data_IF_887061119727
#
_entry.id   IF_887061119727
#
_cell.length_a   1.000
_cell.length_b   1.000
_cell.length_c   1.000
_cell.angle_alpha   90.00
_cell.angle_beta   90.00
_cell.angle_gamma   90.00
#
_symmetry.space_group_name_H-M   'P 1'
#
loop_
_entity.id
_entity.type
_entity.pdbx_description
1 polymer ?
#
# COMPACT_ATOMS: atom_id res chain seq x y z
N UNK A 1 38.83 6.17 -57.54
CA UNK A 1 39.56 7.49 -56.97
C UNK A 1 38.80 7.32 -55.47
N UNK A 2 39.95 6.99 -54.47
CA UNK A 2 40.88 7.42 -53.87
C UNK A 2 40.46 8.94 -53.09
N UNK A 3 40.73 9.49 -52.45
CA UNK A 3 40.73 8.87 -50.82
C UNK A 3 40.35 9.48 -49.75
N UNK A 4 40.70 9.67 -48.30
CA UNK A 4 41.78 9.41 -47.30
C UNK A 4 41.09 9.37 -45.78
N UNK A 5 41.61 8.51 -45.25
CA UNK A 5 40.90 7.73 -44.03
C UNK A 5 42.23 9.24 -42.89
N UNK A 6 41.33 9.31 -42.10
CA UNK A 6 42.12 9.76 -40.46
C UNK A 6 41.49 9.23 -39.18
N UNK A 7 42.06 8.61 -38.87
CA UNK A 7 41.99 7.77 -37.33
C UNK A 7 42.53 9.00 -35.92
N UNK A 8 41.48 8.39 -35.09
CA UNK A 8 41.51 9.47 -33.80
C UNK A 8 41.21 7.86 -33.23
N UNK A 9 42.50 7.21 -32.28
CA UNK A 9 42.87 6.94 -31.33
C UNK A 9 42.50 7.73 -29.88
N UNK A 10 42.01 7.71 -28.75
CA UNK A 10 41.60 6.65 -28.13
C UNK A 10 41.66 7.29 -26.74
N UNK A 11 40.32 6.96 -26.04
CA UNK A 11 40.36 7.16 -24.28
C UNK A 11 40.21 6.04 -23.37
N UNK A 12 40.51 5.01 -23.08
CA UNK A 12 40.04 4.09 -22.05
C UNK A 12 39.70 4.78 -20.65
N UNK A 13 38.60 4.89 -19.98
CA UNK A 13 38.79 5.10 -18.72
C UNK A 13 38.41 3.25 -17.48
N UNK A 14 39.39 2.93 -17.36
CA UNK A 14 39.47 2.11 -16.59
C UNK A 14 39.83 2.05 -15.35
N UNK A 15 39.67 2.76 -14.32
CA UNK A 15 39.68 3.09 -12.83
C UNK A 15 38.50 4.07 -12.26
N UNK A 16 37.69 3.16 -11.98
CA UNK A 16 36.10 3.58 -10.83
C UNK A 16 35.77 2.44 -10.07
N UNK A 17 37.07 1.31 -10.03
CA UNK A 17 36.61 0.31 -8.52
C UNK A 17 37.72 0.09 -7.76
N UNK A 18 38.22 1.51 -6.71
CA UNK A 18 38.81 1.82 -5.69
C UNK A 18 38.42 2.72 -4.80
N UNK A 19 37.31 3.20 -4.43
CA UNK A 19 37.07 4.34 -3.44
C UNK A 19 35.89 4.15 -2.18
N UNK A 20 35.65 3.13 -2.01
CA UNK A 20 34.48 3.07 -0.51
C UNK A 20 34.78 1.99 0.34
N UNK A 21 35.68 1.52 0.55
CA UNK A 21 36.62 0.79 1.80
C UNK A 21 36.47 1.90 2.93
N UNK A 22 36.65 2.96 2.83
CA UNK A 22 37.39 3.64 4.56
C UNK A 22 35.97 4.57 5.58
N UNK A 23 35.16 4.10 5.29
CA UNK A 23 33.88 4.85 6.38
C UNK A 23 33.40 4.20 7.73
N UNK A 24 34.12 3.25 8.10
CA UNK A 24 34.25 2.16 9.45
C UNK A 24 35.67 3.00 10.24
N UNK A 25 35.50 3.85 10.59
CA UNK A 25 36.58 4.29 11.50
C UNK A 25 35.82 4.98 12.97
N UNK A 26 35.63 3.98 13.70
CA UNK A 26 35.07 4.40 15.28
C UNK A 26 35.81 5.72 15.69
N UNK A 27 35.32 6.71 16.01
CA UNK A 27 35.96 7.85 17.22
C UNK A 27 34.94 7.53 18.31
N UNK A 28 35.69 7.08 18.94
CA UNK A 28 35.21 6.81 20.76
C UNK A 28 35.82 7.82 21.28
N UNK A 29 35.01 9.01 21.31
CA UNK A 29 35.34 10.54 22.60
C UNK A 29 35.05 10.08 23.47
N UNK A 30 36.40 9.71 24.40
CA UNK A 30 36.24 9.95 25.87
C UNK A 30 36.16 11.25 26.29
N UNK A 31 34.63 11.74 26.91
CA UNK A 31 34.98 12.87 27.21
C UNK A 31 34.36 12.71 29.03
N UNK A 32 35.47 12.31 29.75
CA UNK A 32 34.48 12.61 31.33
C UNK A 32 34.76 14.12 32.09
N UNK A 33 33.49 14.64 31.22
CA UNK A 33 33.78 16.55 31.75
C UNK A 33 32.72 16.17 33.24
N UNK A 34 34.20 16.63 34.04
CA UNK A 34 33.64 17.01 35.53
C UNK A 34 32.57 18.08 35.96
N UNK A 35 31.26 17.92 35.84
CA UNK A 35 30.87 19.17 36.08
C UNK A 35 30.69 19.17 37.81
N UNK A 36 31.54 19.60 38.57
CA UNK A 36 31.61 19.99 39.43
C UNK A 36 30.54 21.54 40.15
N UNK A 37 29.65 21.61 40.25
CA UNK A 37 28.62 22.57 40.73
C UNK A 37 28.68 22.89 42.28
N UNK A 38 29.56 23.46 43.25
CA UNK A 38 29.04 23.64 44.68
C UNK A 38 28.79 25.03 44.33
N UNK A 39 27.26 24.84 44.56
CA UNK A 39 26.45 25.71 44.71
C UNK A 39 26.12 26.03 46.44
N UNK A 40 25.94 27.30 47.09
CA UNK A 40 25.83 27.58 48.17
C UNK A 40 24.70 26.54 48.58
N UNK A 41 24.62 26.39 50.19
CA UNK A 41 23.48 25.32 50.53
C UNK A 41 22.53 26.46 50.66
N UNK A 42 21.06 25.84 50.19
CA UNK A 42 20.01 26.92 50.32
C UNK A 42 19.91 26.99 52.16
N UNK A 43 19.69 27.98 52.78
CA UNK A 43 19.37 28.15 54.26
C UNK A 43 17.83 27.30 54.57
N UNK A 44 17.91 26.50 55.95
CA UNK A 44 16.55 26.28 56.35
C UNK A 44 15.74 27.19 56.70
N UNK A 45 15.25 27.87 55.92
CA UNK A 45 13.40 28.90 56.04
C UNK A 45 12.42 27.66 56.97
N UNK A 46 12.17 28.22 58.28
CA UNK A 46 11.20 27.69 58.70
C UNK A 46 10.04 27.67 58.26
N UNK A 47 9.59 26.50 57.33
CA UNK A 47 8.19 26.05 57.27
C UNK A 47 7.45 26.19 58.72
N UNK A 48 6.44 26.92 58.19
CA UNK A 48 5.26 27.01 59.10
C UNK A 48 4.11 26.09 58.45
N UNK A 49 3.74 25.21 59.36
CA UNK A 49 2.70 24.15 59.09
C UNK A 49 1.74 24.59 58.00
N UNK A 50 1.69 23.97 56.74
CA UNK A 50 1.14 24.12 55.60
C UNK A 50 -0.74 23.80 56.13
N UNK A 51 -1.59 24.18 56.25
CA UNK A 51 -2.18 23.50 56.40
C UNK A 51 -2.89 22.75 55.72
N UNK A 52 -3.41 21.49 56.26
CA UNK A 52 -3.15 20.14 55.12
C UNK A 52 -4.86 20.36 55.19
N UNK A 53 -5.10 20.50 53.77
CA UNK A 53 -6.17 20.40 53.35
C UNK A 53 -6.12 19.28 52.74
N UNK A 54 -6.30 17.94 52.98
CA UNK A 54 -6.55 16.74 52.50
C UNK A 54 -8.51 16.66 52.74
N UNK A 55 -8.72 17.31 51.81
CA UNK A 55 -9.67 16.80 50.76
C UNK A 55 -9.42 16.11 49.59
N UNK A 56 -9.17 14.72 50.27
CA UNK A 56 -8.65 13.52 49.43
C UNK A 56 -10.17 13.15 48.45
N UNK A 57 -10.16 14.10 47.79
CA UNK A 57 -11.90 13.51 46.51
C UNK A 57 -10.67 12.65 45.68
N UNK A 58 -10.28 11.64 45.75
CA UNK A 58 -9.99 11.07 44.66
C UNK A 58 -10.68 10.48 43.70
N UNK A 59 -12.25 10.67 44.76
CA UNK A 59 -13.56 10.24 43.57
C UNK A 59 -13.66 11.26 42.56
N UNK A 60 -13.05 12.85 42.81
CA UNK A 60 -13.19 13.83 42.15
C UNK A 60 -12.60 13.92 40.96
N UNK A 61 -11.77 12.70 41.15
CA UNK A 61 -10.92 12.77 39.39
C UNK A 61 -11.68 11.89 38.32
N UNK A 62 -12.38 10.77 39.74
CA UNK A 62 -13.56 9.60 38.72
C UNK A 62 -14.86 10.38 38.18
N UNK A 63 -14.92 11.27 38.15
CA UNK A 63 -16.48 11.38 37.75
C UNK A 63 -17.51 11.66 36.21
N UNK A 64 -15.89 12.01 35.64
CA UNK A 64 -16.78 12.28 34.00
C UNK A 64 -17.26 11.17 33.58
N UNK A 65 -18.05 10.58 32.77
CA UNK A 65 -18.85 9.18 32.65
C UNK A 65 -17.86 9.22 31.19
N UNK A 66 -17.45 10.32 30.55
CA UNK A 66 -16.83 9.35 29.33
C UNK A 66 -15.35 9.96 29.38
N UNK A 67 -14.56 9.48 31.09
CA UNK A 67 -13.52 9.86 30.97
C UNK A 67 -12.77 8.42 30.13
N UNK A 68 -13.70 7.20 30.07
CA UNK A 68 -12.97 6.19 29.06
C UNK A 68 -12.74 6.57 27.84
N UNK A 69 -13.62 7.63 27.10
CA UNK A 69 -13.05 8.02 25.62
C UNK A 69 -11.97 8.60 25.87
N UNK A 70 -11.44 9.59 26.88
CA UNK A 70 -10.07 10.43 26.85
C UNK A 70 -9.11 9.41 26.90
N UNK A 71 -8.88 8.70 27.09
CA UNK A 71 -8.04 7.31 26.72
C UNK A 71 -8.17 5.84 26.17
N UNK A 72 -9.52 6.25 24.93
CA UNK A 72 -9.80 5.21 24.03
C UNK A 72 -8.13 6.15 22.53
N UNK A 73 -7.92 5.13 22.18
CA UNK A 73 -7.05 5.43 20.86
C UNK A 73 -7.34 5.76 19.84
N UNK A 74 -7.70 7.33 19.73
CA UNK A 74 -8.13 7.60 18.16
C UNK A 74 -6.80 7.28 17.27
N UNK A 75 -7.54 7.13 15.85
CA UNK A 75 -6.71 6.83 14.95
C UNK A 75 -6.32 8.07 14.61
N UNK A 76 -4.87 8.04 14.16
CA UNK A 76 -4.73 9.78 12.97
C UNK A 76 -6.05 10.02 11.82
N UNK A 77 -6.40 10.81 11.48
CA UNK A 77 -7.69 11.11 10.59
C UNK A 77 -8.48 10.46 10.31
N UNK A 78 -9.36 9.75 11.71
CA UNK A 78 -10.15 9.24 11.80
C UNK A 78 -11.63 9.17 11.27
N UNK A 79 -11.33 11.08 11.90
CA UNK A 79 -12.56 11.94 11.65
C UNK A 79 -12.65 12.54 10.47
N UNK A 80 -12.00 12.57 9.62
CA UNK A 80 -11.40 12.86 8.13
C UNK A 80 -12.97 11.96 7.17
N UNK A 81 -13.07 13.16 6.03
CA UNK A 81 -14.04 12.10 5.00
C UNK A 81 -13.52 11.30 4.41
N UNK A 82 -14.33 10.46 3.84
CA UNK A 82 -13.45 9.35 3.22
C UNK A 82 -13.17 9.86 1.44
N UNK A 83 -13.83 11.06 1.49
CA UNK A 83 -13.81 11.79 -0.37
C UNK A 83 -12.42 13.09 0.14
N UNK A 84 -11.10 12.93 -0.70
CA UNK A 84 -10.66 14.39 -0.93
C UNK A 84 -11.11 14.76 -2.23
N UNK A 85 -10.46 16.04 -2.03
CA UNK A 85 -10.48 16.58 -3.27
C UNK A 85 -9.65 16.88 -4.25
N UNK A 86 -8.84 15.99 -5.41
CA UNK A 86 -7.78 16.30 -6.12
C UNK A 86 -7.68 17.40 -7.26
N UNK A 87 -6.84 18.21 -7.25
CA UNK A 87 -6.20 18.73 -8.69
C UNK A 87 -5.88 17.77 -9.98
N UNK A 88 -6.48 18.07 -10.45
CA UNK A 88 -5.70 17.52 -12.34
C UNK A 88 -4.89 18.25 -12.73
N UNK A 89 -3.29 17.90 -12.63
CA UNK A 89 -2.40 18.52 -12.96
C UNK A 89 -1.42 18.64 -14.27
N UNK A 90 -2.15 16.96 -14.48
CA UNK A 90 -1.88 16.60 -16.27
C UNK A 90 -2.81 15.62 -17.00
N UNK A 91 -3.09 15.55 -17.71
CA UNK A 91 -3.92 14.32 -18.67
C UNK A 91 -2.85 14.19 -19.97
N UNK A 92 -2.20 12.95 -19.89
CA UNK A 92 -1.75 12.16 -21.38
C UNK A 92 -2.53 11.15 -22.08
N UNK A 93 -2.93 11.70 -23.42
CA UNK A 93 -3.39 10.64 -24.08
C UNK A 93 -2.34 9.34 -24.34
N UNK A 94 -2.22 8.51 -24.07
CA UNK A 94 -1.46 7.32 -23.78
C UNK A 94 -1.49 6.28 -25.29
N UNK A 95 -2.48 6.23 -25.98
CA UNK A 95 -3.26 5.42 -26.97
C UNK A 95 -4.61 5.79 -27.24
N UNK A 96 -5.21 5.40 -28.60
CA UNK A 96 -6.17 6.19 -28.66
C UNK A 96 -7.23 4.96 -27.99
N UNK A 97 -8.02 6.66 -27.35
CA UNK A 97 -9.20 6.29 -26.30
C UNK A 97 -8.86 5.46 -24.76
N UNK A 98 -7.38 5.78 -24.91
CA UNK A 98 -6.96 5.73 -23.22
C UNK A 98 -5.63 6.70 -23.08
N UNK A 99 -6.21 7.52 -21.91
CA UNK A 99 -5.23 8.86 -21.02
C UNK A 99 -4.99 8.01 -19.71
N UNK A 100 -4.08 8.97 -19.71
CA UNK A 100 -3.46 8.68 -17.93
C UNK A 100 -3.79 10.59 -17.28
N UNK A 101 -4.34 10.57 -16.55
CA UNK A 101 -4.35 11.32 -15.38
C UNK A 101 -3.66 11.58 -14.30
N UNK A 102 -3.10 12.40 -14.34
CA UNK A 102 -1.80 13.09 -13.02
C UNK A 102 -2.62 13.99 -11.80
N UNK A 103 -3.27 13.07 -10.99
CA UNK A 103 -4.00 14.27 -9.66
C UNK A 103 -2.89 14.44 -8.56
N UNK A 104 -2.81 15.87 -8.34
CA UNK A 104 -2.44 16.16 -7.16
C UNK A 104 -3.53 16.00 -5.87
N UNK A 105 -2.99 15.01 -4.94
CA UNK A 105 -3.54 13.94 -3.82
C UNK A 105 -2.86 14.19 -2.80
N UNK A 106 -3.81 14.50 -1.54
CA UNK A 106 -3.48 14.68 0.21
C UNK A 106 -3.36 12.81 -0.04
N UNK A 107 -1.96 12.91 0.66
CA UNK A 107 -1.40 11.60 1.02
C UNK A 107 -0.76 11.81 2.90
N UNK A 108 -1.08 12.92 3.47
CA UNK A 108 -0.43 13.06 4.94
C UNK A 108 -1.20 12.22 5.54
N UNK A 109 -0.91 10.90 6.21
CA UNK A 109 -1.06 10.44 7.50
C UNK A 109 -2.01 11.24 8.77
N UNK A 110 -2.02 12.40 8.72
CA UNK A 110 -2.83 13.04 9.44
C UNK A 110 -4.08 13.51 9.01
N UNK A 111 -4.03 13.27 7.53
CA UNK A 111 -5.27 14.20 6.92
C UNK A 111 -6.35 12.86 6.18
N UNK A 112 -5.10 11.44 6.01
CA UNK A 112 -5.83 10.70 5.19
C UNK A 112 -5.45 9.18 6.11
N UNK A 113 -6.84 9.02 6.76
CA UNK A 113 -6.87 7.72 7.21
C UNK A 113 -6.02 6.19 6.51
N UNK A 114 -5.61 5.49 7.38
CA UNK A 114 -4.60 4.27 6.76
C UNK A 114 -5.41 3.50 5.91
N UNK A 115 -7.26 3.23 5.90
CA UNK A 115 -8.07 2.45 5.11
C UNK A 115 -8.47 2.98 3.92
N UNK A 116 -7.79 4.36 3.77
CA UNK A 116 -8.21 5.26 2.31
C UNK A 116 -6.87 5.70 1.85
N UNK A 117 -5.52 5.44 2.24
CA UNK A 117 -4.68 5.91 1.66
C UNK A 117 -4.22 4.55 0.32
N UNK A 118 -3.18 5.02 -0.32
CA UNK A 118 -2.52 4.57 -1.34
C UNK A 118 -1.25 3.66 -0.20
N UNK A 119 -1.09 2.52 0.08
CA UNK A 119 -0.01 1.77 0.23
C UNK A 119 0.66 0.32 -0.28
N UNK A 120 0.08 0.07 -1.49
CA UNK A 120 0.67 -1.05 -2.12
C UNK A 120 0.31 -0.87 -3.73
N UNK A 121 1.44 -0.95 -4.84
CA UNK A 121 1.04 -1.31 -6.04
C UNK A 121 -0.07 -2.52 -5.99
N UNK A 122 -0.63 -2.16 -7.22
CA UNK A 122 -2.13 -3.20 -7.59
C UNK A 122 -3.24 -2.76 -7.05
N UNK A 123 -3.66 -1.85 -6.05
CA UNK A 123 -4.80 -1.17 -5.27
C UNK A 123 -4.99 -0.18 -6.30
N UNK A 124 -6.56 -0.09 -6.32
CA UNK A 124 -7.50 0.73 -7.58
C UNK A 124 -7.46 1.86 -6.79
N UNK A 125 -7.78 3.11 -7.64
CA UNK A 125 -8.07 4.51 -6.95
C UNK A 125 -10.01 4.26 -7.41
N UNK A 126 -10.42 4.59 -6.24
CA UNK A 126 -12.11 5.00 -6.40
C UNK A 126 -12.34 6.48 -6.61
N UNK A 127 -12.29 7.26 -7.53
CA UNK A 127 -12.57 8.13 -8.25
C UNK A 127 -14.26 8.45 -8.73
N UNK A 128 -14.38 9.85 -8.58
CA UNK A 128 -15.41 10.16 -9.37
C UNK A 128 -15.35 11.80 -9.88
N UNK A 129 -15.70 12.24 -11.12
CA UNK A 129 -15.99 13.48 -11.61
C UNK A 129 -16.86 14.38 -10.92
N UNK A 130 -16.99 15.62 -10.82
CA UNK A 130 -17.87 16.58 -10.54
C UNK A 130 -18.95 16.14 -9.51
N UNK A 131 -18.73 14.99 -8.47
CA UNK A 131 -19.20 14.20 -7.73
C UNK A 131 -20.05 13.16 -8.30
N UNK A 132 -19.77 12.94 -9.47
CA UNK A 132 -20.98 12.12 -10.15
C UNK A 132 -20.18 10.32 -10.40
N UNK A 133 -20.59 9.54 -11.09
CA UNK A 133 -20.44 7.94 -10.98
C UNK A 133 -18.96 7.87 -10.54
N UNK A 134 -18.83 7.10 -9.46
CA UNK A 134 -17.93 6.31 -9.18
C UNK A 134 -17.20 4.94 -9.47
N UNK A 135 -16.00 5.67 -10.49
CA UNK A 135 -15.23 4.37 -10.90
C UNK A 135 -13.99 4.08 -9.99
N UNK A 136 -13.52 2.87 -10.27
CA UNK A 136 -12.65 1.87 -10.01
C UNK A 136 -11.59 1.77 -10.78
N UNK A 137 -10.44 2.74 -10.68
CA UNK A 137 -9.22 3.14 -11.61
C UNK A 137 -7.49 2.31 -11.33
N UNK A 138 -7.10 1.39 -12.49
CA UNK A 138 -6.19 1.34 -12.10
C UNK A 138 -5.03 2.18 -11.81
N UNK A 139 -3.96 2.29 -10.92
CA UNK A 139 -3.15 3.52 -10.44
C UNK A 139 -1.27 2.76 -11.06
N UNK A 140 -0.85 3.51 -12.10
CA UNK A 140 0.24 4.12 -12.62
C UNK A 140 1.45 4.33 -11.92
N UNK A 141 1.15 5.06 -11.05
CA UNK A 141 2.12 5.80 -10.36
C UNK A 141 2.29 4.83 -9.16
N UNK A 142 3.92 4.71 -8.78
CA UNK A 142 4.06 4.17 -8.01
C UNK A 142 3.77 4.40 -6.14
N UNK A 143 3.36 3.54 -4.88
CA UNK A 143 3.03 4.11 -3.56
C UNK A 143 3.48 4.99 -3.10
N UNK A 144 3.12 6.49 -2.22
CA UNK A 144 3.81 7.13 -1.83
C UNK A 144 4.85 6.54 -0.61
N UNK A 145 6.34 6.76 -0.57
CA UNK A 145 7.47 6.52 -0.27
C UNK A 145 6.85 6.94 1.57
N UNK A 146 7.48 5.97 2.67
CA UNK A 146 7.59 6.21 3.84
C UNK A 146 8.13 7.74 4.74
N UNK A 147 9.14 8.14 3.10
CA UNK A 147 10.00 9.32 3.53
C UNK A 147 9.25 10.69 3.00
N UNK A 148 8.24 10.47 2.50
CA UNK A 148 7.54 11.35 1.99
C UNK A 148 6.13 11.63 2.93
N UNK A 149 6.03 10.90 3.92
CA UNK A 149 5.29 10.98 5.01
C UNK A 149 5.70 11.28 6.55
N UNK A 150 7.16 11.46 6.30
CA UNK A 150 8.01 11.28 7.61
C UNK A 150 8.03 12.12 8.70
N UNK A 151 7.45 13.35 8.23
CA UNK A 151 7.02 14.68 9.19
C UNK A 151 5.64 14.67 9.75
N UNK A 152 4.52 14.20 9.16
CA UNK A 152 3.07 13.88 9.60
C UNK A 152 3.21 12.36 10.25
N UNK A 153 4.20 11.61 9.78
CA UNK A 153 4.52 10.39 11.23
C UNK A 153 5.16 10.79 12.52
N UNK A 154 5.91 11.68 12.39
CA UNK A 154 6.60 11.63 13.85
C UNK A 154 5.47 12.41 14.75
N UNK A 155 4.89 13.46 14.13
CA UNK A 155 3.74 14.06 14.43
C UNK A 155 2.67 13.23 14.94
N UNK A 156 2.12 12.40 14.67
CA UNK A 156 1.54 11.61 14.80
C UNK A 156 2.06 10.71 15.87
N UNK A 157 3.08 10.39 15.74
CA UNK A 157 3.45 9.36 17.00
C UNK A 157 3.39 10.47 18.55
N UNK A 158 3.04 11.29 18.51
CA UNK A 158 3.26 12.04 20.07
C UNK A 158 5.01 12.32 20.00
N UNK A 159 5.85 12.34 19.52
CA UNK A 159 7.09 12.62 19.53
C UNK A 159 7.51 14.09 20.23
N UNK A 160 7.39 14.29 21.41
CA UNK A 160 7.03 15.70 21.81
C UNK A 160 8.86 15.78 21.49
N UNK A 161 9.39 16.60 21.27
CA UNK A 161 11.21 16.63 21.89
C UNK A 161 11.78 17.35 23.22
N UNK A 162 12.37 16.82 23.90
CA UNK A 162 12.36 17.13 25.24
C UNK A 162 12.79 18.38 25.81
N UNK A 163 11.73 19.19 26.28
CA UNK A 163 11.76 20.67 26.98
C UNK A 163 10.60 21.30 25.97
N UNK A 164 10.13 20.70 24.96
CA UNK A 164 8.50 21.12 24.64
C UNK A 164 7.66 21.07 24.88
N UNK A 165 6.34 22.27 25.61
CA UNK A 165 5.33 21.63 26.12
C UNK A 165 3.87 21.19 24.95
N UNK A 166 3.22 20.84 25.12
CA UNK A 166 1.73 20.11 24.32
C UNK A 166 1.40 21.65 23.39
N UNK A 167 1.56 21.87 22.60
CA UNK A 167 0.86 23.10 21.55
C UNK A 167 0.26 22.40 20.86
N UNK A 168 -0.74 22.95 20.48
CA UNK A 168 -2.12 22.69 19.30
C UNK A 168 -1.25 23.14 17.95
N UNK A 169 -1.07 22.24 17.54
CA UNK A 169 -0.27 22.41 15.76
C UNK A 169 -1.38 22.30 15.23
N UNK A 170 -1.25 22.91 13.67
CA UNK A 170 -1.81 22.77 12.88
C UNK A 170 -1.31 21.50 12.18
N UNK A 171 -2.65 20.53 11.40
CA UNK A 171 -2.09 19.19 10.98
C UNK A 171 -1.05 19.20 9.34
N UNK A 172 -0.27 18.77 9.08
CA UNK A 172 0.86 18.54 8.11
C UNK A 172 -0.12 18.17 6.79
N UNK A 173 -0.54 19.16 5.90
CA UNK A 173 -0.45 18.31 4.76
C UNK A 173 0.89 17.97 3.75
N UNK A 174 0.82 16.87 3.56
CA UNK A 174 1.47 16.19 2.20
C UNK A 174 0.72 15.99 0.73
N UNK A 175 1.26 16.40 -0.25
CA UNK A 175 0.67 16.29 -1.94
C UNK A 175 1.82 15.08 -2.22
N UNK A 176 1.19 14.00 -2.89
CA UNK A 176 1.68 13.73 -4.18
C UNK A 176 1.15 13.43 -5.13
N UNK A 177 1.75 12.99 -6.78
CA UNK A 177 1.31 13.27 -7.63
C UNK A 177 0.71 11.61 -8.22
N UNK A 178 -0.31 11.17 -8.10
CA UNK A 178 -1.72 10.53 -8.55
C UNK A 178 -1.20 9.96 -9.81
N UNK A 179 -1.10 9.09 -10.47
CA UNK A 179 -1.14 8.84 -11.62
C UNK A 179 -2.13 7.49 -12.50
N UNK A 180 -3.13 7.98 -12.97
CA UNK A 180 -4.04 6.74 -12.94
C UNK A 180 -4.65 6.36 -14.41
N UNK A 181 -4.83 5.36 -15.24
CA UNK A 181 -4.95 5.00 -16.47
C UNK A 181 -6.42 5.01 -16.36
N UNK A 182 -7.15 6.00 -17.97
CA UNK A 182 -8.30 6.21 -17.86
C UNK A 182 -8.86 5.63 -19.17
N UNK A 183 -9.40 4.62 -19.71
CA UNK A 183 -10.34 4.06 -20.71
C UNK A 183 -11.57 5.04 -20.72
N UNK A 184 -11.65 5.59 -22.67
CA UNK A 184 -13.20 6.08 -22.98
C UNK A 184 -14.05 5.12 -22.96
N UNK A 185 -13.96 4.10 -23.09
CA UNK A 185 -15.39 3.30 -22.81
C UNK A 185 -15.50 2.58 -21.59
N UNK A 186 -14.99 2.67 -20.38
CA UNK A 186 -14.81 2.17 -19.11
C UNK A 186 -15.36 3.45 -18.32
N UNK A 187 -14.82 4.57 -18.45
CA UNK A 187 -15.47 5.95 -17.53
C UNK A 187 -14.93 6.97 -18.53
N UNK A 188 -16.36 7.26 -19.16
CA UNK A 188 -15.94 8.63 -20.14
C UNK A 188 -16.24 9.56 -19.36
N UNK A 189 -17.06 9.64 -18.59
CA UNK A 189 -16.74 10.82 -17.59
C UNK A 189 -15.83 11.16 -17.07
N UNK A 190 -14.86 10.44 -16.87
CA UNK A 190 -13.36 11.03 -16.17
C UNK A 190 -12.34 10.92 -17.24
N UNK A 191 -12.45 10.19 -18.69
CA UNK A 191 -11.80 10.33 -19.78
C UNK A 191 -12.21 11.72 -20.43
N UNK A 192 -13.23 12.58 -19.85
CA UNK A 192 -14.03 13.71 -20.27
C UNK A 192 -13.11 14.83 -19.70
N UNK A 193 -12.34 14.50 -18.44
CA UNK A 193 -12.31 16.09 -17.52
C UNK A 193 -11.36 16.97 -18.34
N UNK A 194 -11.34 17.77 -17.76
CA UNK A 194 -10.61 18.92 -18.06
C UNK A 194 -10.15 19.08 -16.89
N UNK A 195 -8.54 20.34 -17.11
CA UNK A 195 -8.18 20.83 -15.84
C UNK A 195 -8.71 21.79 -14.79
N UNK A 196 -9.64 22.35 -15.10
CA UNK A 196 -10.64 23.02 -13.90
C UNK A 196 -11.67 21.92 -13.52
N UNK A 197 -12.10 21.01 -13.98
CA UNK A 197 -12.90 20.11 -13.38
C UNK A 197 -12.89 19.74 -12.17
N UNK A 198 -13.78 19.38 -10.82
CA UNK A 198 -13.02 18.86 -10.03
C UNK A 198 -13.16 17.40 -9.74
N UNK A 199 -12.23 16.83 -9.43
CA UNK A 199 -12.20 15.40 -9.38
C UNK A 199 -12.00 14.76 -7.44
N UNK A 200 -13.01 13.87 -7.36
CA UNK A 200 -12.62 13.53 -5.55
C UNK A 200 -11.99 11.79 -5.73
N UNK A 201 -10.93 12.04 -4.70
CA UNK A 201 -10.72 10.16 -4.83
C UNK A 201 -10.98 9.98 -3.47
N UNK A 202 -11.68 9.14 -3.66
CA UNK A 202 -12.56 7.94 -2.64
C UNK A 202 -11.33 7.06 -1.93
N UNK A 203 -11.39 6.42 -1.07
CA UNK A 203 -10.80 4.92 -0.41
C UNK A 203 -10.17 4.31 -1.61
N UNK A 204 -9.24 4.12 -1.69
CA UNK A 204 -8.35 2.94 -2.41
C UNK A 204 -8.70 1.49 -2.17
N UNK A 205 -9.15 0.44 -3.40
CA UNK A 205 -9.63 -0.69 -3.10
C UNK A 205 -8.69 -1.73 -3.70
N UNK A 206 -8.68 -3.13 -2.77
CA UNK A 206 -7.85 -3.97 -2.75
C UNK A 206 -6.57 -3.43 -1.77
N UNK A 207 -6.06 -4.80 -1.09
CA UNK A 207 -4.82 -4.58 -0.71
C UNK A 207 -3.51 -4.64 -1.10
N UNK A 208 -3.79 -4.38 -2.81
CA UNK A 208 -2.59 -4.28 -3.88
C UNK A 208 -1.90 -5.97 -3.61
N UNK A 209 -0.84 -6.02 -4.20
CA UNK A 209 -0.16 -7.39 -4.53
C UNK A 209 0.53 -7.95 -3.29
N UNK A 210 0.35 -9.25 -3.21
CA UNK A 210 0.80 -9.89 -1.84
C UNK A 210 1.92 -10.51 -1.97
N UNK A 211 2.80 -9.59 -2.58
CA UNK A 211 4.24 -10.05 -2.46
C UNK A 211 5.10 -10.14 -1.80
N UNK A 212 4.60 -10.14 -0.38
CA UNK A 212 5.68 -11.12 1.11
C UNK A 212 4.56 -12.26 1.57
N UNK A 213 3.74 -12.14 1.38
CA UNK A 213 3.27 -13.94 1.48
C UNK A 213 3.36 -14.60 0.57
N UNK A 214 3.28 -14.55 -0.26
CA UNK A 214 4.03 -15.37 -1.51
C UNK A 214 5.58 -15.29 -1.52
N UNK A 215 6.25 -14.66 -0.58
CA UNK A 215 7.73 -14.61 -0.67
C UNK A 215 8.60 -13.92 -2.13
N UNK A 216 7.92 -13.38 -2.99
CA UNK A 216 8.57 -12.25 -4.13
C UNK A 216 9.21 -11.86 -3.68
N UNK A 217 9.21 -10.87 -2.96
CA UNK A 217 10.17 -10.27 -1.91
C UNK A 217 11.07 -10.38 -1.88
N UNK A 218 11.50 -11.69 -1.94
CA UNK A 218 12.98 -12.41 -0.82
C UNK A 218 13.67 -12.81 -2.43
N UNK A 219 14.95 -11.60 -2.76
CA UNK A 219 15.57 -11.33 -3.93
C UNK A 219 16.66 -12.57 -3.88
N UNK A 220 16.67 -13.05 -3.27
CA UNK A 220 18.08 -14.18 -3.28
C UNK A 220 17.44 -15.26 -3.78
N UNK A 221 15.78 -15.49 -3.36
CA UNK A 221 15.07 -16.77 -3.45
C UNK A 221 14.74 -16.60 -4.68
N UNK A 222 14.07 -15.98 -4.90
CA UNK A 222 13.67 -15.98 -6.56
C UNK A 222 14.47 -14.93 -7.61
N UNK A 223 15.70 -14.88 -8.02
CA UNK A 223 16.38 -13.80 -8.90
C UNK A 223 15.85 -13.63 -10.05
N UNK A 224 15.35 -14.51 -10.72
CA UNK A 224 14.36 -14.36 -12.20
C UNK A 224 12.85 -14.30 -11.58
N UNK A 225 12.34 -12.92 -12.35
CA UNK A 225 10.92 -12.05 -11.69
C UNK A 225 10.54 -12.55 -13.78
N UNK A 226 9.10 -13.41 -13.76
CA UNK A 226 8.83 -13.07 -15.06
C UNK A 226 7.03 -12.60 -14.54
N UNK A 227 6.90 -11.08 -15.27
CA UNK A 227 5.78 -10.23 -14.89
C UNK A 227 5.20 -10.77 -16.41
N UNK A 228 3.53 -11.22 -16.64
CA UNK A 228 3.21 -11.49 -17.33
C UNK A 228 1.59 -10.36 -16.93
N UNK A 229 1.55 -9.20 -18.39
CA UNK A 229 1.25 -7.95 -18.34
C UNK A 229 0.24 -7.88 -19.10
N UNK A 230 -1.19 -7.88 -18.94
CA UNK A 230 -1.95 -7.40 -19.88
C UNK A 230 -3.21 -6.36 -20.03
N UNK A 231 -2.84 -5.38 -21.33
CA UNK A 231 -4.44 -4.64 -21.16
C UNK A 231 -3.73 -3.43 -20.91
N UNK A 232 -4.09 -2.29 -20.07
CA UNK A 232 -4.31 -1.01 -19.87
C UNK A 232 -3.96 -0.94 -18.19
N UNK A 233 -4.78 -1.73 -17.54
CA UNK A 233 -5.00 -1.74 -16.20
C UNK A 233 -3.65 -2.72 -15.57
N UNK A 234 -3.39 -3.58 -16.51
CA UNK A 234 -2.09 -5.02 -16.40
C UNK A 234 -0.66 -3.50 -16.28
N UNK A 235 -0.52 -3.02 -17.22
CA UNK A 235 0.81 -2.52 -16.95
C UNK A 235 0.70 -1.11 -16.52
N UNK A 236 -0.79 -0.63 -15.83
CA UNK A 236 -0.72 0.49 -15.13
C UNK A 236 -0.23 -0.18 -14.02
N UNK A 237 -0.38 -1.43 -13.06
CA UNK A 237 0.02 -2.10 -12.04
C UNK A 237 1.29 -2.47 -11.73
N UNK A 238 1.75 -2.69 -13.34
CA UNK A 238 3.49 -3.24 -13.61
C UNK A 238 4.17 -2.05 -13.29
N UNK A 239 3.66 -0.78 -13.98
CA UNK A 239 4.34 0.44 -13.69
C UNK A 239 4.40 1.07 -12.29
N UNK A 240 3.59 0.87 -11.46
CA UNK A 240 3.46 1.18 -10.55
C UNK A 240 4.57 0.38 -9.54
N UNK A 241 4.39 -1.10 -9.98
CA UNK A 241 5.47 -2.09 -9.30
C UNK A 241 7.10 -1.23 -9.23
N UNK A 242 7.42 -1.53 -10.90
CA UNK A 242 9.00 -1.43 -11.77
C UNK A 242 9.07 0.34 -10.75
N UNK A 243 8.23 1.01 -10.62
CA UNK A 243 8.58 2.64 -10.41
C UNK A 243 8.60 2.69 -8.51
N UNK A 244 8.34 1.37 -8.32
CA UNK A 244 8.04 1.51 -6.63
C UNK A 244 9.61 2.20 -5.87
N UNK A 245 9.53 2.80 -4.63
CA UNK A 245 10.73 3.41 -4.00
C UNK A 245 11.11 2.30 -3.16
N UNK A 246 12.20 2.54 -2.88
CA UNK A 246 12.89 1.30 -1.48
C UNK A 246 12.51 0.83 -0.33
N UNK A 247 11.48 2.50 0.34
CA UNK A 247 10.80 2.21 1.40
C UNK A 247 9.76 1.72 1.53
N UNK A 248 8.48 1.26 -0.22
CA UNK A 248 7.56 0.63 0.01
C UNK A 248 7.84 -0.86 -0.17
N UNK A 249 7.15 -1.85 -0.98
CA UNK A 249 6.55 -2.79 -1.79
C UNK A 249 7.62 -2.91 -2.51
N UNK A 250 9.14 -2.80 -2.86
CA UNK A 250 10.00 -2.81 -3.84
C UNK A 250 10.46 -4.31 -4.32
N UNK A 251 10.63 -4.76 -5.66
CA UNK A 251 11.07 -5.77 -6.15
C UNK A 251 12.60 -6.09 -5.88
N UNK A 252 13.13 -4.58 -5.29
CA UNK A 252 14.74 -4.69 -5.15
C UNK A 252 15.78 -5.18 -6.32
N UNK A 253 14.78 -4.64 -7.61
CA UNK A 253 15.79 -4.62 -9.36
C UNK A 253 16.70 -5.18 -9.52
N UNK A 254 18.06 -4.13 -8.76
CA UNK A 254 19.31 -4.28 -9.26
C UNK A 254 19.85 -5.68 -8.33
N UNK A 255 19.56 -6.35 -7.10
CA UNK A 255 19.40 -7.40 -6.72
C UNK A 255 18.94 -8.47 -7.57
N UNK A 256 17.99 -8.41 -8.21
CA UNK A 256 17.42 -10.13 -9.13
C UNK A 256 18.27 -10.05 -10.14
N UNK A 257 18.92 -11.12 -10.61
CA UNK A 257 19.41 -11.83 -12.33
C UNK A 257 18.86 -11.57 -13.55
N UNK A 258 17.33 -11.70 -13.63
CA UNK A 258 16.33 -11.24 -14.68
C UNK A 258 15.23 -10.37 -14.42
N UNK A 259 14.53 -9.87 -15.08
CA UNK A 259 13.29 -9.54 -14.98
C UNK A 259 12.65 -9.14 -16.08
N UNK A 260 11.66 -10.39 -16.79
CA UNK A 260 11.12 -9.95 -18.13
C UNK A 260 9.65 -10.17 -18.07
N UNK A 261 9.23 -8.73 -18.46
CA UNK A 261 7.61 -8.63 -18.76
C UNK A 261 7.34 -8.88 -20.01
N UNK A 262 6.32 -10.00 -19.95
CA UNK A 262 5.91 -9.94 -21.31
C UNK A 262 4.70 -9.21 -21.12
N UNK A 263 4.59 -8.22 -22.33
CA UNK A 263 3.25 -7.39 -22.37
C UNK A 263 2.45 -8.06 -23.72
N UNK A 264 1.11 -8.23 -23.36
CA UNK A 264 0.05 -8.82 -24.27
C UNK A 264 -0.61 -7.35 -24.61
N UNK A 265 -0.78 -7.61 -25.56
CA UNK A 265 -1.95 -6.11 -26.21
C UNK A 265 -2.73 -6.59 -27.38
N UNK A 266 -3.46 -6.00 -27.50
CA UNK A 266 -3.58 -6.39 -28.92
C UNK A 266 -3.90 -5.63 -30.07
N UNK A 267 -2.63 -4.84 -30.36
CA UNK A 267 -2.33 -4.23 -31.22
C UNK A 267 -1.14 -3.54 -30.88
N UNK A 268 0.03 -3.07 -31.99
CA UNK A 268 1.23 -2.10 -31.45
C UNK A 268 0.61 -1.13 -31.22
N UNK A 269 -0.52 -0.52 -31.87
CA UNK A 269 -0.48 1.24 -31.44
C UNK A 269 -1.46 1.14 -29.64
N UNK A 270 -1.87 0.10 -29.19
CA UNK A 270 -2.03 0.37 -27.58
C UNK A 270 -1.31 -0.03 -26.67
N UNK A 271 0.19 -0.19 -27.56
CA UNK A 271 1.35 -0.57 -26.39
C UNK A 271 1.31 1.05 -25.46
N UNK A 272 1.09 0.80 -24.13
CA UNK A 272 1.46 1.73 -23.29
C UNK A 272 2.77 2.03 -22.55
N UNK A 273 3.24 3.35 -22.63
CA UNK A 273 4.66 3.45 -21.61
C UNK A 273 5.76 3.13 -22.25
N UNK A 274 5.86 3.28 -23.86
CA UNK A 274 7.19 2.61 -24.36
C UNK A 274 8.83 3.66 -24.36
N UNK A 275 8.23 4.64 -23.79
CA UNK A 275 9.01 5.66 -23.12
C UNK A 275 10.05 5.32 -22.03
N UNK A 276 8.89 4.60 -20.82
CA UNK A 276 9.58 4.41 -19.66
C UNK A 276 10.72 2.74 -19.52
N UNK A 277 10.03 2.00 -21.20
CA UNK A 277 11.08 1.11 -20.77
C UNK A 277 12.47 1.13 -20.75
N UNK A 278 12.48 1.72 -21.52
CA UNK A 278 14.58 2.23 -20.80
C UNK A 278 14.64 2.93 -19.91
N UNK A 279 14.05 2.97 -19.02
CA UNK A 279 14.11 3.88 -17.78
C UNK A 279 14.03 2.58 -16.72
N UNK A 280 13.17 1.26 -17.41
CA UNK A 280 12.95 0.59 -16.07
C UNK A 280 14.52 -0.45 -16.50
N UNK A 281 14.57 -0.16 -17.67
CA UNK A 281 16.24 -1.43 -18.19
C UNK A 281 17.50 -0.13 -17.70
N UNK A 282 17.28 0.86 -17.16
CA UNK A 282 18.02 1.58 -16.36
C UNK A 282 18.39 1.56 -15.12
N UNK A 283 17.40 0.90 -14.46
CA UNK A 283 17.02 0.48 -13.00
C UNK A 283 17.68 -0.46 -12.70
N UNK A 284 17.51 -1.67 -13.60
CA UNK A 284 18.20 -3.15 -13.09
C UNK A 284 18.38 -4.29 -14.36
N UNK A 285 18.43 -4.95 -14.47
CA UNK A 285 17.90 -6.41 -15.51
C UNK A 285 16.61 -6.59 -15.95
N UNK A 286 15.83 -5.22 -15.89
CA UNK A 286 14.48 -5.30 -16.56
C UNK A 286 14.32 -5.55 -18.34
N UNK A 287 13.65 -6.11 -18.59
CA UNK A 287 13.15 -6.16 -20.06
C UNK A 287 11.98 -6.46 -20.15
N UNK A 288 11.72 -6.05 -21.15
CA UNK A 288 10.00 -5.64 -21.87
C UNK A 288 9.50 -6.32 -23.04
N UNK A 289 8.99 -7.25 -22.99
CA UNK A 289 8.55 -8.26 -24.26
C UNK A 289 7.44 -7.76 -24.78
N UNK A 290 7.06 -7.01 -25.75
CA UNK A 290 6.07 -6.48 -26.50
C UNK A 290 5.24 -8.09 -27.01
N UNK A 291 3.90 -8.54 -27.22
CA UNK A 291 3.53 -9.50 -27.78
C UNK A 291 1.77 -9.33 -27.95
N UNK A 292 1.40 -9.51 -29.53
CA UNK A 292 0.28 -9.67 -29.63
C UNK A 292 -0.57 -10.82 -30.25
N UNK A 293 -0.02 -12.11 -29.37
CA UNK A 293 -0.41 -12.91 -30.02
C UNK A 293 -0.48 -13.84 -28.66
N UNK A 294 -0.65 -13.64 -27.38
CA UNK A 294 -0.55 -14.23 -26.42
C UNK A 294 0.70 -14.46 -25.34
N UNK A 295 0.70 -14.91 -24.12
CA UNK A 295 1.69 -15.00 -23.36
C UNK A 295 2.72 -16.46 -23.86
N UNK A 296 1.90 -17.54 -24.08
CA UNK A 296 2.68 -19.03 -24.69
C UNK A 296 3.63 -18.52 -26.08
N UNK A 297 3.07 -17.85 -26.88
CA UNK A 297 3.77 -17.36 -28.33
C UNK A 297 4.83 -16.73 -27.77
N UNK A 298 4.80 -15.97 -26.92
CA UNK A 298 5.92 -14.89 -26.33
C UNK A 298 6.74 -15.49 -25.50
N UNK A 299 6.65 -16.28 -24.33
CA UNK A 299 7.65 -17.10 -23.82
C UNK A 299 8.20 -18.34 -24.08
N UNK A 300 7.06 -18.85 -24.61
CA UNK A 300 8.21 -20.11 -25.89
C UNK A 300 9.20 -19.38 -27.03
N UNK A 301 9.04 -18.18 -27.56
CA UNK A 301 9.98 -17.42 -28.53
C UNK A 301 10.24 -16.90 -28.08
N UNK A 302 10.90 -16.86 -26.28
CA UNK A 302 11.90 -15.89 -25.65
C UNK A 302 13.37 -16.93 -25.04
N UNK A 303 13.89 -16.90 -26.55
CA UNK A 303 15.48 -18.28 -26.11
C UNK A 303 16.23 -17.10 -25.47
N UNK A 304 16.08 -16.06 -24.55
CA UNK A 304 17.08 -15.08 -23.95
C UNK A 304 16.56 -15.30 -22.63
N UNK A 305 14.83 -15.81 -22.23
CA UNK A 305 15.24 -16.05 -20.41
C UNK A 305 15.59 -17.69 -20.37
N UNK A 306 16.79 -17.30 -19.37
CA UNK A 306 17.17 -18.96 -18.71
C UNK A 306 16.50 -18.51 -17.41
N UNK A 307 15.68 -19.38 -17.01
CA UNK A 307 15.14 -19.78 -15.57
C UNK A 307 14.97 -21.22 -15.15
N UNK A 308 14.97 -21.18 -13.61
CA UNK A 308 14.37 -22.30 -12.77
C UNK A 308 13.71 -22.23 -12.38
N UNK A 309 12.66 -23.13 -12.23
CA UNK A 309 11.28 -23.17 -12.28
C UNK A 309 11.05 -23.24 -10.40
N UNK A 310 12.36 -23.79 -9.74
CA UNK A 310 12.06 -23.12 -8.43
C UNK A 310 12.47 -22.20 -7.73
N UNK A 311 13.26 -21.53 -8.17
CA UNK A 311 14.01 -20.28 -8.27
C UNK A 311 13.43 -18.59 -8.97
N UNK A 312 12.62 -19.41 -9.80
CA UNK A 312 11.57 -17.65 -10.58
C UNK A 312 10.22 -17.92 -9.83
N UNK A 313 9.74 -16.43 -9.80
CA UNK A 313 7.98 -16.24 -9.66
C UNK A 313 8.02 -15.74 -9.79
N UNK A 314 6.25 -15.83 -10.77
CA UNK A 314 5.75 -15.08 -11.86
C UNK A 314 4.71 -13.83 -11.13
N UNK A 315 4.58 -12.87 -11.85
CA UNK A 315 3.46 -12.09 -11.81
C UNK A 315 2.55 -11.95 -12.37
N UNK A 316 1.46 -12.06 -12.33
CA UNK A 316 0.31 -11.48 -13.37
C UNK A 316 -0.38 -10.82 -13.22
N UNK A 317 -0.56 -10.02 -14.18
CA UNK A 317 -1.15 -7.95 -13.93
C UNK A 317 -1.70 -8.46 -15.28
N UNK A 318 -3.08 -8.73 -15.63
CA UNK A 318 -4.03 -8.72 -15.91
C UNK A 318 -5.12 -7.65 -15.94
N UNK A 319 -6.01 -7.13 -15.03
CA UNK A 319 -6.26 -6.30 -14.69
C UNK A 319 -8.09 -7.04 -14.72
N UNK A 320 -7.83 -8.17 -14.25
CA UNK A 320 -9.50 -8.49 -14.17
C UNK A 320 -9.76 -9.25 -15.38
N UNK A 321 -9.29 -9.17 -16.39
CA UNK A 321 -9.12 -10.19 -17.55
C UNK A 321 -9.28 -11.53 -17.46
N UNK A 322 -10.13 -12.44 -17.09
CA UNK A 322 -10.12 -13.74 -17.10
C UNK A 322 -9.92 -15.14 -17.82
N UNK A 323 -9.56 -14.22 -19.10
CA UNK A 323 -9.12 -15.00 -20.70
C UNK A 323 -7.93 -15.41 -20.40
N UNK A 324 -7.14 -14.07 -20.49
CA UNK A 324 -5.85 -13.80 -19.68
C UNK A 324 -4.84 -14.04 -18.44
N UNK A 325 -5.97 -14.06 -17.64
CA UNK A 325 -5.44 -15.24 -16.41
C UNK A 325 -5.32 -16.27 -16.06
N UNK A 326 -6.19 -17.41 -17.44
CA UNK A 326 -5.89 -18.25 -17.38
C UNK A 326 -5.20 -18.86 -18.11
N UNK A 327 -5.12 -18.05 -19.45
CA UNK A 327 -3.13 -18.00 -20.18
C UNK A 327 -2.43 -18.02 -19.53
N UNK A 328 -2.20 -16.98 -18.37
CA UNK A 328 -1.50 -16.47 -18.44
C UNK A 328 -0.95 -17.95 -16.50
N UNK A 329 -1.50 -18.24 -16.14
CA UNK A 329 -1.62 -19.89 -15.41
C UNK A 329 -1.27 -20.99 -16.42
N UNK A 330 -1.84 -20.60 -16.93
CA UNK A 330 -1.06 -21.97 -18.14
C UNK A 330 0.14 -21.79 -18.34
N UNK A 331 0.95 -20.99 -19.16
CA UNK A 331 2.29 -20.81 -19.21
C UNK A 331 3.08 -20.90 -17.85
N UNK A 332 2.25 -20.04 -16.69
CA UNK A 332 2.92 -20.88 -15.48
C UNK A 332 3.24 -22.11 -15.09
N UNK A 333 1.91 -23.13 -15.53
CA UNK A 333 1.78 -24.34 -15.51
C UNK A 333 2.49 -25.15 -16.19
N UNK A 334 2.46 -24.86 -17.14
CA UNK A 334 3.87 -25.23 -18.09
C UNK A 334 5.52 -25.21 -18.24
N UNK A 335 5.75 -23.91 -17.51
CA UNK A 335 6.84 -23.89 -17.12
C UNK A 335 7.60 -24.14 -15.72
N UNK A 336 6.61 -25.15 -15.24
CA UNK A 336 6.14 -25.31 -13.23
C UNK A 336 6.31 -24.15 -12.32
N UNK A 337 6.17 -23.26 -13.23
CA UNK A 337 6.66 -21.75 -11.74
C UNK A 337 5.46 -22.15 -10.40
N UNK A 338 5.86 -22.90 -10.19
CA UNK A 338 5.28 -22.90 -8.59
C UNK A 338 4.60 -21.66 -7.30
N UNK A 339 5.21 -20.77 -7.78
CA UNK A 339 5.23 -19.22 -7.12
C UNK A 339 4.80 -18.50 -7.75
N UNK A 340 3.63 -18.12 -7.80
CA UNK A 340 2.59 -16.78 -8.66
C UNK A 340 2.24 -15.71 -7.57
N UNK A 341 1.93 -14.56 -7.45
CA UNK A 341 1.23 -13.45 -7.43
C UNK A 341 0.10 -13.10 -8.40
N UNK A 342 -1.18 -12.87 -8.48
CA UNK A 342 -1.95 -12.21 -9.28
C UNK A 342 -3.02 -10.70 -8.76
N UNK A 343 -3.44 -10.36 -9.69
CA UNK A 343 -3.91 -8.63 -9.56
C UNK A 343 -5.34 -8.94 -9.13
N UNK A 344 -5.35 -10.16 -9.72
CA UNK A 344 -7.61 -10.53 -9.92
C UNK A 344 -7.56 -11.18 -8.05
N UNK A 345 -6.71 -11.46 -7.83
CA UNK A 345 -7.04 -12.01 -6.02
C UNK A 345 -7.47 -10.89 -5.02
N UNK A 346 -8.07 -10.51 -4.45
CA UNK A 346 -8.38 -9.44 -4.26
C UNK A 346 -8.11 -9.53 -2.59
N UNK A 347 -6.71 -9.20 -2.15
CA UNK A 347 -6.22 -9.08 -1.12
C UNK A 347 -7.14 -8.75 0.26
N UNK A 348 -7.86 -9.92 1.07
CA UNK A 348 -8.61 -9.50 1.94
C UNK A 348 -8.55 -8.10 3.29
N UNK A 349 -9.33 -7.42 2.98
CA UNK A 349 -9.28 -5.99 3.33
C UNK A 349 -8.77 -5.73 5.27
N UNK A 350 -7.52 -5.00 5.02
CA UNK A 350 -6.46 -5.27 6.03
C UNK A 350 -7.74 -5.17 7.68
N UNK A 351 -7.32 -6.18 8.44
CA UNK A 351 -7.83 -6.11 9.88
C UNK A 351 -7.25 -5.15 10.67
N UNK A 352 -7.56 -3.63 10.62
CA UNK A 352 -7.19 -3.20 11.71
C UNK A 352 -7.48 -3.57 13.12
N UNK A 353 -6.88 -3.37 14.36
CA UNK A 353 -7.09 -3.72 15.24
C UNK A 353 -8.29 -2.79 16.32
N UNK A 354 -9.21 -3.15 16.24
CA UNK A 354 -10.52 -2.51 17.00
C UNK A 354 -9.39 -1.47 18.04
N UNK A 355 -10.11 -0.11 17.86
CA UNK A 355 -9.65 1.10 19.05
C UNK A 355 -9.48 0.90 20.19
N UNK A 356 -10.64 -0.18 20.72
CA UNK A 356 -11.15 -0.39 21.92
C UNK A 356 -10.32 -1.84 22.00
N UNK A 357 -9.42 -2.01 23.11
CA UNK A 357 -8.80 -3.34 23.58
C UNK A 357 -10.23 -4.26 23.98
N UNK A 358 -9.56 -5.50 23.81
CA UNK A 358 -11.00 -6.80 24.00
C UNK A 358 -10.77 -7.08 25.80
N UNK A 359 -10.09 -6.02 26.37
CA UNK A 359 -10.13 -5.72 27.90
C UNK A 359 -11.20 -4.68 28.47
N UNK A 360 -11.32 -3.45 27.83
CA UNK A 360 -11.87 -2.67 27.93
C UNK A 360 -13.61 -3.12 27.40
N UNK A 361 -13.82 -3.60 26.80
CA UNK A 361 -15.05 -4.08 26.14
C UNK A 361 -15.84 -5.39 27.42
N UNK A 362 -14.75 -6.38 28.12
CA UNK A 362 -14.87 -6.99 29.17
C UNK A 362 -15.79 -6.07 30.60
N UNK A 363 -14.88 -4.57 30.81
CA UNK A 363 -15.58 -4.06 31.20
C UNK A 363 -16.75 -3.22 31.69
N UNK A 364 -17.38 -2.96 30.57
CA UNK A 364 -18.58 -2.57 30.34
C UNK A 364 -19.61 -3.68 31.06
N UNK A 365 -19.41 -5.36 30.70
CA UNK A 365 -19.91 -6.42 30.49
C UNK A 365 -19.90 -6.62 32.23
N UNK A 366 -19.11 -6.23 32.84
CA UNK A 366 -18.82 -6.44 34.29
C UNK A 366 -19.16 -5.20 35.18
N UNK A 367 -20.36 -4.38 34.75
CA UNK A 367 -20.36 -3.32 35.58
C UNK A 367 -22.53 -3.65 35.90
N UNK A 368 -22.81 -4.66 36.34
CA UNK A 368 -24.03 -5.42 36.64
C UNK A 368 -24.06 -3.99 37.92
N UNK A 369 -25.30 -3.07 38.02
CA UNK A 369 -25.87 -2.81 38.82
C UNK A 369 -25.50 -1.19 39.91
N UNK A 370 -25.35 -0.53 39.19
CA UNK A 370 -25.03 1.07 39.42
C UNK A 370 -26.38 1.46 39.29
N UNK A 371 -27.36 1.89 39.07
CA UNK A 371 -28.92 2.14 38.43
C UNK A 371 -30.11 0.93 38.34
N UNK A 372 -30.63 1.36 39.90
CA UNK A 372 -31.78 0.71 40.03
C UNK A 372 -31.97 -0.11 41.41
N UNK A 373 -32.64 0.31 42.84
CA UNK A 373 -32.62 0.04 43.54
C UNK A 373 -34.43 0.17 43.24
N UNK A 374 -35.26 -1.08 43.03
CA UNK A 374 -36.35 -1.00 43.23
C UNK A 374 -36.82 -2.84 43.32
N UNK A 375 -37.33 -2.81 44.87
CA UNK A 375 -37.49 -4.27 45.32
C UNK A 375 -38.58 -5.44 44.38
N UNK A 376 -38.62 -6.05 43.76
CA UNK A 376 -39.48 -6.81 43.04
C UNK A 376 -39.45 -8.26 43.01
N UNK A 377 -39.54 -8.80 44.26
CA UNK A 377 -39.73 -10.57 44.33
C UNK A 377 -40.41 -10.91 43.08
N UNK A 378 -40.03 -11.83 42.42
CA UNK A 378 -40.72 -12.21 41.01
C UNK A 378 -40.16 -13.86 41.16
N UNK A 379 -40.61 -14.95 41.43
CA UNK A 379 -40.52 -15.96 40.73
C UNK A 379 -41.17 -16.41 39.74
N UNK A 380 -40.42 -16.69 38.47
CA UNK A 380 -40.92 -17.11 37.27
C UNK A 380 -40.41 -18.17 36.77
N UNK A 381 -40.35 -19.61 37.19
CA UNK A 381 -39.98 -20.55 36.55
C UNK A 381 -39.89 -20.81 35.04
N UNK A 382 -39.03 -20.71 34.29
CA UNK A 382 -38.40 -21.12 32.85
C UNK A 382 -38.43 -22.33 32.66
N UNK A 383 -39.18 -22.79 32.13
CA UNK A 383 -39.11 -24.10 31.89
C UNK A 383 -38.39 -24.54 30.20
N UNK A 384 -37.12 -25.77 30.64
CA UNK A 384 -35.91 -26.04 30.06
C UNK A 384 -36.90 -26.93 28.61
N UNK A 385 -37.31 -26.60 28.00
CA UNK A 385 -37.77 -27.04 26.65
C UNK A 385 -36.49 -27.72 25.24
N UNK A 386 -36.38 -28.07 25.88
CA UNK A 386 -35.67 -29.20 24.85
C UNK A 386 -36.42 -29.16 23.63
N UNK A 387 -35.77 -29.05 22.50
CA UNK A 387 -36.33 -29.18 21.02
C UNK A 387 -35.43 -30.02 20.40
N UNK A 388 -35.38 -31.62 20.49
CA UNK A 388 -34.57 -32.19 19.30
C UNK A 388 -34.88 -31.86 17.80
N UNK A 389 -34.72 -32.65 17.04
CA UNK A 389 -34.68 -32.79 15.76
C UNK A 389 -34.20 -31.43 15.10
N UNK A 390 -33.49 -31.35 13.55
CA UNK A 390 -34.12 -32.55 12.52
C UNK A 390 -32.68 -32.48 11.80
N UNK A 391 -32.63 -34.02 10.93
CA UNK A 391 -31.36 -34.19 10.21
C UNK A 391 -31.44 -33.99 8.75
N UNK A 392 -30.79 -32.84 8.17
CA UNK A 392 -30.46 -32.49 7.18
C UNK A 392 -29.91 -33.21 5.87
N UNK A 393 -30.04 -34.20 5.89
CA UNK A 393 -29.02 -35.32 4.77
C UNK A 393 -29.46 -34.70 2.73
N UNK A 394 -28.17 -34.98 2.27
CA UNK A 394 -28.00 -34.12 0.58
C UNK A 394 -28.90 -35.15 -0.37
N UNK A 395 -29.56 -33.72 -1.14
CA UNK A 395 -29.98 -34.74 -2.59
C UNK A 395 -28.71 -34.84 -3.20
N UNK A 396 -28.50 -36.17 -4.03
CA UNK A 396 -27.93 -36.25 -4.98
C UNK A 396 -28.99 -37.18 -5.75
N UNK A 397 -28.84 -36.87 -7.42
CA UNK A 397 -29.21 -37.46 -8.33
C UNK A 397 -29.50 -36.32 -9.28
N UNK A 398 -29.24 -35.95 -11.33
CA UNK A 398 -28.86 -34.80 -12.25
C UNK A 398 -28.89 -35.50 -13.40
N UNK A 399 -28.27 -36.58 -13.90
CA UNK A 399 -27.84 -36.85 -14.81
C UNK A 399 -28.87 -37.14 -16.32
N UNK A 400 -28.37 -36.12 -17.35
CA UNK A 400 -29.18 -36.25 -18.41
C UNK A 400 -27.98 -35.31 -19.47
N UNK A 401 -27.55 -35.79 -20.34
CA UNK A 401 -27.36 -36.59 -22.05
C UNK A 401 -28.31 -35.60 -22.61
N UNK A 402 -27.65 -35.10 -23.62
CA UNK A 402 -28.04 -35.18 -25.11
C UNK A 402 -28.98 -34.34 -25.63
N UNK A 403 -28.43 -33.14 -26.51
CA UNK A 403 -28.83 -33.37 -28.08
C UNK A 403 -27.82 -31.81 -28.17
N UNK A 404 -26.92 -32.20 -29.07
CA UNK A 404 -27.22 -32.78 -30.69
C UNK A 404 -28.06 -31.63 -31.85
N UNK A 405 -27.68 -30.71 -32.06
CA UNK A 405 -27.28 -30.05 -33.83
C UNK A 405 -26.56 -29.71 -34.06
#
# INVERSE_FOLDING_TARGET
>A
MQQRALLHRGSTPAAAAAQQQQLFRCAAARNAGRCRRSGPAPQPGRRGPLPARANNNEDDLMQFPDRARWYEAKFAAEDMPDWTVATLIRRTDLAPGVAALTLGIEVSRERVPLRNAYVAAGQLARLRANSGVERLLPVASPPPGVTANKEALFRTRGDIFAGETKSTREPVSTEAELEVVVEAKAAPELYAVQLDDTVEVGPFEGGGLNLREAGVLAAFRFPTLVLLVSGAAGIASARALLESPPDMADLALELRTDVVVYYSVPNESSVLYRDRFKVWAERGPVRVVVTTRGFADAFDGDDSLLYDPDTTAAIILVGGDAEAEAEAREVCAEAEIATFVSDSAPAPAPVYLDATPKSFKRWEVRTPGAAGGGEGAGDEEEEEQASDDEEGAPAAAGSARRAAR
#
